data_IF_575609460851
#
_entry.id   IF_575609460851
#
_cell.length_a   1.000
_cell.length_b   1.000
_cell.length_c   1.000
_cell.angle_alpha   90.00
_cell.angle_beta   90.00
_cell.angle_gamma   90.00
#
_symmetry.space_group_name_H-M   'P 1'
#
loop_
_entity.id
_entity.type
_entity.pdbx_description
1 polymer ?
#
# COMPACT_ATOMS: atom_id res chain seq x y z
N UNK A 1 -15.02 -30.41 -33.73
CA UNK A 1 -14.92 -31.13 -32.59
C UNK A 1 -13.80 -30.05 -32.21
N UNK A 2 -13.85 -28.58 -31.97
CA UNK A 2 -12.86 -28.21 -31.38
C UNK A 2 -12.39 -28.13 -29.99
N UNK A 3 -11.63 -28.34 -29.42
CA UNK A 3 -10.83 -28.40 -28.31
C UNK A 3 -10.50 -27.39 -27.94
N UNK A 4 -11.34 -26.29 -27.26
CA UNK A 4 -11.46 -25.04 -26.47
C UNK A 4 -10.26 -25.19 -26.09
N UNK A 5 -8.94 -24.71 -26.72
CA UNK A 5 -7.75 -24.00 -25.86
C UNK A 5 -7.88 -23.08 -24.69
N UNK A 6 -7.59 -23.57 -23.64
CA UNK A 6 -7.37 -22.48 -22.72
C UNK A 6 -6.68 -21.21 -23.21
N UNK A 7 -7.08 -20.20 -23.23
CA UNK A 7 -6.08 -18.91 -23.43
C UNK A 7 -5.59 -18.97 -22.01
N UNK A 8 -4.18 -19.05 -21.92
CA UNK A 8 -2.86 -19.29 -21.15
C UNK A 8 -3.11 -17.91 -21.28
N UNK A 9 -2.97 -16.95 -20.19
CA UNK A 9 -3.37 -15.49 -20.09
C UNK A 9 -2.06 -15.20 -20.84
N UNK A 10 -2.26 -14.43 -21.96
CA UNK A 10 -1.32 -13.42 -22.41
C UNK A 10 -0.25 -12.61 -21.51
N UNK A 11 0.65 -11.49 -22.14
CA UNK A 11 1.17 -10.55 -21.68
C UNK A 11 0.24 -9.06 -21.87
N UNK A 12 -0.91 -9.23 -22.39
CA UNK A 12 -2.07 -8.34 -22.85
C UNK A 12 -2.64 -8.66 -21.41
N UNK A 13 -2.95 -9.71 -20.46
CA UNK A 13 -3.55 -9.58 -19.44
C UNK A 13 -2.81 -8.93 -17.67
N UNK A 14 -1.52 -8.82 -18.38
CA UNK A 14 -1.12 -8.50 -17.02
C UNK A 14 -1.31 -7.23 -16.73
N UNK A 15 -2.23 -6.55 -15.76
CA UNK A 15 -2.69 -5.12 -15.25
C UNK A 15 -1.52 -4.50 -14.86
N UNK A 16 -1.38 -3.60 -15.23
CA UNK A 16 -0.12 -2.40 -14.61
C UNK A 16 -1.37 -2.42 -13.04
N UNK A 17 -0.86 -3.07 -11.86
CA UNK A 17 -1.60 -2.53 -10.83
C UNK A 17 -0.86 -1.63 -10.10
N UNK A 18 -1.45 -0.95 -8.96
CA UNK A 18 -0.67 0.46 -8.39
C UNK A 18 -0.30 -0.42 -7.29
N UNK A 19 0.43 0.66 -5.76
CA UNK A 19 0.43 -0.32 -4.51
C UNK A 19 -1.16 -0.90 -3.92
N UNK A 20 -1.17 -1.28 -3.58
CA UNK A 20 -2.38 -1.73 -2.25
C UNK A 20 -3.21 -0.48 -2.04
N UNK A 21 -4.43 -0.55 -2.25
CA UNK A 21 -5.22 -1.58 -2.06
C UNK A 21 -5.84 -2.48 -3.26
N UNK A 22 -5.85 -3.62 -2.70
CA UNK A 22 -6.51 -4.63 -3.52
C UNK A 22 -7.89 -5.04 -3.02
N UNK A 23 -9.17 -4.95 -3.77
CA UNK A 23 -10.33 -5.63 -3.04
C UNK A 23 -10.11 -6.45 -4.16
N UNK A 24 -10.81 -7.87 -3.30
CA UNK A 24 -11.27 -8.87 -4.33
C UNK A 24 -11.87 -10.16 -3.53
N UNK A 25 -12.86 -10.93 -4.13
CA UNK A 25 -13.82 -11.57 -3.69
C UNK A 25 -13.09 -12.66 -2.62
N UNK A 26 -13.15 -12.86 -1.39
CA UNK A 26 -12.50 -14.02 -0.71
C UNK A 26 -12.62 -15.15 -1.38
N UNK A 27 -13.73 -15.97 -2.38
CA UNK A 27 -13.57 -17.52 -3.08
C UNK A 27 -12.17 -17.31 -4.15
N UNK A 28 -12.22 -15.63 -4.74
CA UNK A 28 -11.04 -15.54 -5.64
C UNK A 28 -9.77 -15.26 -4.73
N UNK A 29 -9.57 -14.72 -3.89
CA UNK A 29 -8.77 -14.55 -3.02
C UNK A 29 -7.55 -15.91 -2.76
N UNK A 30 -8.92 -17.01 -2.00
CA UNK A 30 -8.51 -17.87 -1.72
C UNK A 30 -7.83 -19.24 -2.69
N UNK A 31 -7.97 -18.74 -4.12
CA UNK A 31 -7.70 -19.11 -5.59
C UNK A 31 -6.28 -18.85 -5.83
N UNK A 32 -5.76 -17.55 -5.49
CA UNK A 32 -4.65 -16.86 -5.78
C UNK A 32 -4.15 -16.95 -5.21
N UNK A 33 -3.79 -17.02 -3.77
CA UNK A 33 -2.81 -17.36 -2.71
C UNK A 33 -1.96 -17.79 -3.08
N UNK A 34 -1.51 -19.10 -3.29
CA UNK A 34 -1.28 -20.34 -3.59
C UNK A 34 0.08 -19.65 -5.11
N UNK A 35 -0.84 -19.75 -5.60
CA UNK A 35 0.02 -18.94 -7.19
C UNK A 35 0.78 -17.80 -7.03
N UNK A 36 0.33 -16.83 -6.28
CA UNK A 36 0.69 -15.53 -6.00
C UNK A 36 1.86 -15.95 -5.34
N UNK A 37 2.26 -16.53 -4.63
CA UNK A 37 3.04 -17.37 -3.51
C UNK A 37 4.51 -17.60 -4.22
N UNK A 38 3.84 -19.16 -5.36
CA UNK A 38 4.67 -19.72 -5.83
C UNK A 38 5.32 -18.65 -6.88
N UNK A 39 4.65 -17.24 -7.43
CA UNK A 39 5.49 -16.82 -8.35
C UNK A 39 6.11 -15.86 -7.74
N UNK A 40 6.02 -14.97 -6.69
CA UNK A 40 6.72 -14.51 -5.65
C UNK A 40 8.25 -15.37 -5.83
N UNK A 41 8.21 -16.47 -5.30
CA UNK A 41 9.45 -17.25 -5.70
C UNK A 41 10.27 -17.48 -6.62
N UNK A 42 9.03 -17.93 -7.82
CA UNK A 42 10.16 -17.92 -9.12
C UNK A 42 10.70 -16.84 -9.14
N UNK A 43 9.86 -15.44 -9.35
CA UNK A 43 10.46 -14.50 -9.84
C UNK A 43 12.04 -13.78 -8.65
N UNK A 44 11.80 -14.50 -7.19
CA UNK A 44 13.10 -14.48 -6.60
C UNK A 44 14.12 -14.89 -6.92
N UNK A 45 13.71 -16.39 -7.65
CA UNK A 45 15.06 -17.31 -7.56
C UNK A 45 15.85 -17.10 -8.77
N UNK A 46 15.05 -16.37 -9.90
CA UNK A 46 15.48 -15.68 -11.05
C UNK A 46 16.65 -14.09 -10.84
N UNK A 47 17.76 -14.30 -11.43
CA UNK A 47 18.51 -12.90 -10.78
C UNK A 47 17.95 -12.28 -11.92
N UNK A 48 17.71 -12.43 -13.17
CA UNK A 48 17.21 -10.97 -13.77
C UNK A 48 16.31 -10.51 -13.41
N UNK A 49 15.14 -11.37 -12.93
CA UNK A 49 13.96 -10.93 -12.72
C UNK A 49 13.60 -10.42 -11.04
N UNK A 50 14.61 -10.82 -9.96
CA UNK A 50 14.87 -10.07 -8.91
C UNK A 50 15.46 -8.78 -9.15
N UNK A 51 16.94 -8.78 -10.15
CA UNK A 51 17.30 -7.52 -10.41
C UNK A 51 16.41 -6.52 -10.97
N UNK A 52 15.11 -7.00 -12.27
CA UNK A 52 14.57 -6.03 -12.80
C UNK A 52 13.52 -5.78 -12.08
N UNK A 53 12.89 -6.37 -11.32
CA UNK A 53 11.84 -5.59 -10.51
C UNK A 53 12.05 -5.27 -8.72
N UNK A 54 13.34 -5.66 -8.30
CA UNK A 54 13.46 -4.90 -6.86
C UNK A 54 12.79 -5.28 -6.09
N UNK A 55 12.43 -3.98 -5.41
CA UNK A 55 11.55 -4.06 -4.18
C UNK A 55 9.93 -4.01 -4.48
N UNK A 56 9.71 -3.86 -5.91
CA UNK A 56 8.15 -4.22 -6.15
C UNK A 56 8.22 -5.61 -6.70
N UNK A 57 9.01 -6.36 -6.47
CA UNK A 57 8.82 -7.83 -7.13
C UNK A 57 7.87 -8.34 -6.44
N UNK A 58 7.23 -8.45 -5.35
CA UNK A 58 6.08 -8.83 -5.07
C UNK A 58 4.82 -8.25 -5.65
N UNK A 59 4.26 -7.00 -6.30
CA UNK A 59 3.35 -6.15 -7.12
C UNK A 59 3.77 -7.31 -8.14
N UNK A 60 4.62 -7.27 -9.24
CA UNK A 60 4.74 -8.01 -9.91
C UNK A 60 4.42 -9.58 -10.25
N UNK A 61 4.68 -10.33 -9.19
CA UNK A 61 4.34 -11.55 -8.57
C UNK A 61 2.73 -11.21 -8.93
N UNK A 62 2.32 -10.74 -7.95
CA UNK A 62 0.71 -10.53 -7.60
C UNK A 62 0.25 -10.42 -9.62
N UNK A 63 0.62 -9.47 -10.38
CA UNK A 63 0.33 -9.36 -11.58
C UNK A 63 0.24 -9.95 -12.69
N UNK A 64 1.73 -11.16 -12.54
CA UNK A 64 1.46 -12.27 -13.26
C UNK A 64 0.68 -13.50 -12.58
N UNK A 65 0.61 -13.99 -11.65
CA UNK A 65 -0.05 -14.85 -10.87
C UNK A 65 -1.21 -14.60 -12.15
N UNK A 66 -2.19 -13.77 -11.18
CA UNK A 66 -3.48 -13.02 -11.58
C UNK A 66 -3.60 -13.37 -13.21
N UNK A 67 -2.73 -12.72 -14.12
CA UNK A 67 -2.66 -12.88 -15.39
C UNK A 67 -3.19 -14.25 -15.78
N UNK A 68 -1.89 -15.04 -15.35
CA UNK A 68 -1.88 -16.82 -15.60
C UNK A 68 -3.04 -17.25 -15.47
N UNK A 69 -3.93 -16.86 -14.28
CA UNK A 69 -5.15 -17.14 -14.06
C UNK A 69 -6.83 -16.44 -14.97
N UNK A 70 -6.11 -15.85 -15.79
CA UNK A 70 -7.37 -15.47 -16.26
C UNK A 70 -8.03 -14.10 -15.85
N UNK A 71 -7.31 -13.64 -13.97
CA UNK A 71 -8.25 -12.87 -13.31
C UNK A 71 -7.95 -11.35 -14.40
N UNK A 72 -8.73 -10.36 -14.56
CA UNK A 72 -8.45 -9.19 -14.68
C UNK A 72 -8.51 -7.94 -13.81
N UNK A 73 -8.15 -7.03 -13.65
CA UNK A 73 -8.40 -5.71 -12.73
C UNK A 73 -9.05 -5.03 -13.28
N UNK A 74 -9.95 -4.26 -12.40
CA UNK A 74 -10.90 -3.16 -12.73
C UNK A 74 -9.75 -1.94 -11.80
N UNK A 75 -8.98 -1.41 -12.87
CA UNK A 75 -8.22 -0.58 -12.30
C UNK A 75 -8.81 0.92 -12.01
N UNK A 76 -9.12 1.68 -10.83
CA UNK A 76 -10.09 2.52 -10.52
C UNK A 76 -8.59 3.68 -9.82
N UNK A 77 -8.71 4.58 -10.46
CA UNK A 77 -7.87 6.02 -10.39
C UNK A 77 -7.93 6.80 -9.15
N UNK A 78 -9.62 6.46 -9.00
CA UNK A 78 -10.35 7.39 -8.14
C UNK A 78 -9.48 6.40 -5.78
N UNK A 79 -9.62 5.60 -6.27
CA UNK A 79 -9.39 4.39 -5.41
C UNK A 79 -8.00 4.77 -4.14
N UNK A 80 -7.33 4.79 -5.17
CA UNK A 80 -5.42 5.69 -4.12
C UNK A 80 -5.25 6.74 -5.12
N UNK A 81 -4.79 7.74 -4.60
CA UNK A 81 -3.62 8.43 -5.18
C UNK A 81 -2.35 8.55 -4.45
N UNK A 82 -1.24 9.09 -5.41
CA UNK A 82 -0.03 8.96 -5.39
C UNK A 82 0.81 10.05 -5.39
N UNK A 83 -0.06 11.46 -4.63
CA UNK A 83 0.71 12.10 -4.05
C UNK A 83 2.30 12.39 -4.31
N UNK A 84 2.62 12.85 -5.98
CA UNK A 84 4.38 13.45 -6.36
C UNK A 84 4.80 14.17 -5.40
N UNK A 85 5.91 14.95 -5.81
CA UNK A 85 6.48 16.03 -5.12
C UNK A 85 6.02 17.53 -4.83
N UNK A 86 5.00 17.74 -5.38
CA UNK A 86 4.03 18.95 -5.03
C UNK A 86 3.01 18.63 -4.34
N UNK A 87 2.35 17.54 -4.33
CA UNK A 87 0.93 17.11 -3.68
C UNK A 87 0.01 17.31 -4.58
N UNK A 88 -1.59 16.85 -4.09
CA UNK A 88 -2.41 17.19 -4.73
C UNK A 88 -3.18 18.14 -3.75
N UNK A 89 -3.87 18.87 -4.29
CA UNK A 89 -5.12 19.83 -4.24
C UNK A 89 -6.35 19.64 -3.62
N UNK A 90 -7.27 18.95 -4.71
CA UNK A 90 -8.13 18.32 -4.63
C UNK A 90 -8.73 17.24 -4.00
N UNK A 91 -8.72 16.82 -2.35
CA UNK A 91 -8.36 15.53 -1.86
C UNK A 91 -9.60 14.96 -1.97
N UNK A 92 -10.83 15.52 -2.08
CA UNK A 92 -12.25 14.72 -2.44
C UNK A 92 -12.38 13.58 -3.12
N UNK A 93 -11.71 13.52 -3.91
CA UNK A 93 -11.25 13.08 -5.38
C UNK A 93 -11.22 11.53 -5.23
N UNK A 94 -10.72 11.01 -3.93
CA UNK A 94 -9.69 9.81 -3.62
C UNK A 94 -10.14 9.85 -2.29
N UNK A 95 -10.00 8.13 -2.57
CA UNK A 95 -10.40 7.39 -1.03
C UNK A 95 -9.10 7.07 0.02
N UNK A 96 -8.40 7.57 -0.74
CA UNK A 96 -6.55 6.29 0.02
C UNK A 96 -5.50 7.31 -0.53
N UNK A 97 -5.23 8.10 0.42
CA UNK A 97 -3.42 9.00 0.14
C UNK A 97 -2.50 7.95 0.40
N UNK A 98 -1.75 7.71 -0.41
CA UNK A 98 -0.40 6.79 -0.52
C UNK A 98 0.67 7.85 -0.65
N UNK A 99 1.50 8.30 0.54
CA UNK A 99 2.72 9.18 0.25
C UNK A 99 3.95 8.03 0.32
N UNK A 100 4.39 7.71 -0.73
CA UNK A 100 5.27 6.66 -1.27
C UNK A 100 6.38 8.23 -1.76
N UNK A 101 6.41 9.21 -2.06
CA UNK A 101 7.44 10.19 -2.26
C UNK A 101 7.66 11.22 -0.99
N UNK A 102 8.71 12.00 -1.27
CA UNK A 102 9.14 12.91 -0.17
C UNK A 102 7.71 14.26 -0.16
N UNK A 103 7.32 14.84 0.71
CA UNK A 103 6.70 15.99 0.39
C UNK A 103 7.45 17.42 0.48
N UNK A 104 7.29 17.99 -0.70
CA UNK A 104 8.14 19.01 -0.88
C UNK A 104 7.10 20.60 -1.34
N UNK A 105 7.25 21.67 -0.86
CA UNK A 105 6.84 23.05 -1.14
C UNK A 105 7.84 23.90 -0.93
N UNK A 106 8.50 24.63 -1.55
CA UNK A 106 9.62 25.83 -1.92
C UNK A 106 10.80 24.91 -0.77
N UNK A 107 10.86 25.95 -0.03
CA UNK A 107 12.10 25.25 1.41
C UNK A 107 11.59 24.07 2.16
N UNK A 108 10.06 24.16 2.44
CA UNK A 108 9.71 23.07 3.16
C UNK A 108 9.82 21.65 2.42
N UNK A 109 10.13 20.62 3.20
CA UNK A 109 9.95 19.45 2.74
C UNK A 109 9.97 18.40 4.06
N UNK A 110 9.01 17.46 4.02
CA UNK A 110 9.24 16.24 4.17
C UNK A 110 9.46 14.97 4.15
N UNK A 111 10.51 13.82 4.34
CA UNK A 111 10.40 12.38 3.69
C UNK A 111 10.17 11.19 4.80
N UNK A 112 9.37 10.49 4.77
CA UNK A 112 9.81 9.30 5.48
C UNK A 112 11.03 8.53 5.56
N UNK A 113 11.42 8.60 4.93
CA UNK A 113 12.85 7.70 4.78
C UNK A 113 13.95 8.19 5.65
N UNK A 114 13.87 9.31 6.18
CA UNK A 114 14.98 9.88 7.32
C UNK A 114 14.06 9.20 8.49
N UNK A 115 13.18 8.68 9.09
CA UNK A 115 12.48 8.68 9.79
C UNK A 115 12.69 7.11 10.03
N UNK A 116 13.41 6.24 8.96
CA UNK A 116 13.08 4.74 8.95
C UNK A 116 13.56 3.61 10.22
N UNK A 117 14.24 4.84 11.24
CA UNK A 117 14.45 4.02 11.90
C UNK A 117 13.92 5.15 13.55
N UNK A 118 13.77 5.69 13.31
CA UNK A 118 13.61 6.82 14.67
C UNK A 118 12.40 7.16 14.58
N UNK A 119 11.93 7.91 15.74
CA UNK A 119 10.30 8.65 15.83
C UNK A 119 10.61 10.02 15.55
N UNK A 120 9.72 10.50 14.45
CA UNK A 120 9.77 12.08 13.58
C UNK A 120 9.71 12.68 15.17
N UNK A 121 10.00 13.46 15.19
CA UNK A 121 9.70 15.00 15.89
C UNK A 121 8.39 15.69 15.33
N UNK A 122 7.18 16.08 15.99
CA UNK A 122 6.27 17.38 14.96
C UNK A 122 6.79 17.62 14.13
N UNK A 123 6.09 17.59 13.23
CA UNK A 123 6.57 18.20 11.39
C UNK A 123 5.97 19.04 11.93
N UNK A 124 6.91 20.53 11.36
CA UNK A 124 6.43 21.84 10.67
C UNK A 124 5.54 21.90 9.64
N UNK A 125 4.52 23.11 10.43
CA UNK A 125 3.75 23.42 9.11
C UNK A 125 4.10 23.44 7.79
N UNK A 126 3.49 23.09 6.41
CA UNK A 126 3.71 23.30 5.44
C UNK A 126 3.29 25.25 4.91
N UNK A 127 4.34 25.72 3.89
CA UNK A 127 3.55 26.78 3.80
C UNK A 127 1.87 26.83 3.12
N UNK A 128 1.61 27.76 3.71
CA UNK A 128 0.22 28.45 3.10
C UNK A 128 -0.60 27.94 1.76
N UNK A 129 0.82 27.95 0.58
CA UNK A 129 0.25 27.65 -0.53
C UNK A 129 0.48 26.32 -1.35
N UNK A 130 1.03 25.64 0.12
CA UNK A 130 1.30 23.95 -0.48
C UNK A 130 -0.29 23.59 -0.46
N UNK A 131 -0.16 21.92 -1.21
CA UNK A 131 -1.09 21.36 -1.77
C UNK A 131 -1.99 20.62 -0.68
N UNK A 132 -3.20 20.32 -0.39
CA UNK A 132 -4.22 20.03 0.36
C UNK A 132 -3.62 18.54 1.49
N UNK A 133 -3.18 18.18 0.26
CA UNK A 133 -2.44 16.87 0.73
C UNK A 133 -1.50 16.47 1.39
N UNK A 134 -0.94 17.86 1.59
CA UNK A 134 0.92 18.12 2.49
C UNK A 134 0.72 18.80 3.92
N UNK A 135 -1.04 20.04 3.61
CA UNK A 135 -1.44 20.09 5.22
C UNK A 135 -2.12 18.92 5.89
N UNK A 136 -3.12 18.43 5.19
CA UNK A 136 -3.60 16.86 5.61
C UNK A 136 -2.49 15.76 6.27
N UNK A 137 -1.95 16.01 5.44
CA UNK A 137 -0.64 14.74 5.80
C UNK A 137 -0.12 15.19 7.23
N UNK A 138 0.57 16.33 7.54
CA UNK A 138 0.82 17.14 8.75
C UNK A 138 -0.22 17.02 9.99
N UNK A 139 -1.18 17.39 9.94
CA UNK A 139 -2.06 17.08 10.71
C UNK A 139 -2.37 16.25 11.76
N UNK A 140 -2.84 15.09 10.68
CA UNK A 140 -2.81 13.58 10.36
C UNK A 140 -2.05 13.41 11.32
N UNK A 141 -0.97 13.47 10.92
CA UNK A 141 0.29 12.69 11.56
C UNK A 141 1.16 13.73 13.17
N UNK A 142 0.66 14.68 13.13
CA UNK A 142 1.23 15.85 14.54
C UNK A 142 0.37 15.19 15.61
N UNK A 143 -1.46 15.30 14.58
CA UNK A 143 -2.32 14.56 15.61
C UNK A 143 -2.47 13.34 16.15
N UNK A 144 -1.80 11.98 15.30
CA UNK A 144 -1.47 10.88 16.19
C UNK A 144 -0.22 10.63 17.10
N UNK A 145 0.29 11.43 16.09
CA UNK A 145 1.90 11.75 17.50
C UNK A 145 1.42 12.13 18.84
N UNK A 146 0.55 13.37 18.84
CA UNK A 146 0.30 13.71 20.64
C UNK A 146 -0.38 12.95 21.23
N UNK A 147 -1.19 12.35 20.41
CA UNK A 147 -2.22 11.17 21.27
C UNK A 147 -1.21 10.05 21.60
N UNK A 148 -0.20 9.87 20.93
CA UNK A 148 0.80 8.69 21.30
C UNK A 148 1.13 9.18 23.07
N UNK A 149 0.80 8.17 23.84
CA UNK A 149 1.90 8.54 25.11
C UNK A 149 3.79 8.45 24.92
N UNK A 150 4.08 9.10 24.99
CA UNK A 150 5.65 9.29 25.33
C UNK A 150 6.32 9.44 24.06
N UNK A 151 5.60 9.87 23.10
CA UNK A 151 6.20 9.91 21.68
C UNK A 151 7.44 10.32 21.88
N UNK A 152 7.63 11.44 21.98
CA UNK A 152 9.05 11.91 22.23
C UNK A 152 9.92 11.64 22.93
N UNK A 153 9.71 11.05 24.23
CA UNK A 153 10.50 10.41 24.89
C UNK A 153 11.04 8.57 24.38
N UNK A 154 10.55 8.08 23.69
CA UNK A 154 10.43 6.76 22.73
C UNK A 154 11.60 6.73 22.49
N UNK A 155 12.66 5.97 22.88
CA UNK A 155 13.97 5.40 22.92
C UNK A 155 14.28 4.80 21.05
N UNK A 156 14.84 5.11 20.37
CA UNK A 156 13.98 4.45 18.38
C UNK A 156 15.69 3.13 18.74
N UNK A 157 15.95 3.01 19.63
CA UNK A 157 17.14 1.87 19.29
C UNK A 157 16.32 0.12 20.07
N UNK A 158 15.51 0.82 20.74
CA UNK A 158 14.52 -0.78 20.86
C UNK A 158 12.98 -0.33 20.74
N UNK A 159 12.76 -0.82 19.24
CA UNK A 159 11.36 -0.60 18.86
C UNK A 159 10.27 -1.66 20.07
N UNK A 160 9.58 -0.94 21.12
CA UNK A 160 8.68 -2.39 21.45
C UNK A 160 7.46 -2.47 20.52
N UNK A 161 7.80 -3.37 20.53
CA UNK A 161 6.44 -3.85 19.35
C UNK A 161 5.38 -3.65 19.69
N UNK A 162 4.33 -3.02 19.37
CA UNK A 162 3.32 -2.74 19.68
C UNK A 162 2.52 -4.63 20.07
N UNK A 163 1.66 -4.67 21.61
CA UNK A 163 1.14 -5.68 21.29
C UNK A 163 0.28 -5.99 20.26
N UNK A 164 -0.33 -7.26 19.70
CA UNK A 164 -0.88 -7.47 18.33
C UNK A 164 -2.17 -6.53 18.69
N UNK A 165 -3.14 -6.08 17.81
CA UNK A 165 -4.35 -5.95 18.50
C UNK A 165 -5.11 -6.64 19.06
N UNK A 166 -6.27 -6.79 19.90
CA UNK A 166 -6.90 -7.97 20.65
C UNK A 166 -7.69 -8.20 19.61
N UNK A 167 -8.05 -9.62 19.48
CA UNK A 167 -8.56 -10.49 18.68
C UNK A 167 -10.47 -9.53 18.50
N UNK A 168 -11.03 -9.59 17.00
CA UNK A 168 -12.20 -9.17 17.13
C UNK A 168 -12.95 -10.16 17.90
N UNK A 169 -13.50 -9.01 18.86
CA UNK A 169 -14.73 -9.77 19.84
C UNK A 169 -15.45 -10.36 18.75
N UNK A 170 -15.84 -11.61 19.87
CA UNK A 170 -16.43 -12.47 19.33
C UNK A 170 -17.73 -12.23 18.79
N UNK A 171 -18.34 -12.06 17.58
CA UNK A 171 -20.00 -11.55 17.50
C UNK A 171 -20.43 -12.44 17.73
N UNK A 172 -21.32 -12.19 18.77
CA UNK A 172 -22.77 -13.15 19.57
C UNK A 172 -23.66 -13.22 18.25
N UNK A 173 -23.45 -14.07 17.53
CA UNK A 173 -24.60 -14.48 16.95
C UNK A 173 -25.67 -15.00 17.42
N UNK A 174 -26.87 -13.76 17.48
CA UNK A 174 -28.23 -13.61 17.90
C UNK A 174 -28.70 -14.80 17.07
N UNK A 175 -28.84 -16.22 17.73
CA UNK A 175 -29.47 -17.15 16.78
C UNK A 175 -31.22 -16.71 17.32
N UNK A 176 -31.66 -15.72 16.61
CA UNK A 176 -33.26 -16.11 16.85
C UNK A 176 -34.17 -17.50 16.87
N UNK A 177 -34.74 -18.04 17.66
CA UNK A 177 -35.69 -18.90 17.67
C UNK A 177 -36.79 -18.51 16.40
#
# INVERSE_FOLDING_TARGET
RGEGGRNEGGLENVASIGPSPVVIHKALLQKVVEPFWQMCLTLKRDHEADKAFGWVLEMWGWSLATARMGIRHLVVPELQAEPANGGIHNLDRYFIYHYTFDLKTGPWSWSKRVHMRTYPPLIGLPPAHAAGSSKTFVEIMNGAMRALPDWGSRNPKVPKLLPPPPPPAASRSAVAR
#
